data_IF_700359640162
#
_entry.id   IF_700359640162
#
_cell.length_a   1.000
_cell.length_b   1.000
_cell.length_c   1.000
_cell.angle_alpha   90.00
_cell.angle_beta   90.00
_cell.angle_gamma   90.00
#
_symmetry.space_group_name_H-M   'P 1'
#
loop_
_entity.id
_entity.type
_entity.pdbx_description
1 polymer ?
#
# COMPACT_ATOMS: atom_id res chain seq x y z
N UNK A 1 -0.14 -9.23 -1.10
CA UNK A 1 1.29 -9.03 0.02
C UNK A 1 2.31 -9.09 -0.64
N UNK A 2 3.51 -8.46 0.02
CA UNK A 2 4.70 -8.83 -0.65
C UNK A 2 5.57 -9.86 0.66
N UNK A 3 6.54 -10.30 -0.01
CA UNK A 3 7.69 -10.83 0.85
C UNK A 3 8.90 -9.86 0.98
N UNK A 4 9.19 -9.90 1.35
CA UNK A 4 10.65 -9.14 1.42
C UNK A 4 11.62 -9.43 2.25
N UNK A 5 13.13 -9.15 1.74
CA UNK A 5 14.16 -9.22 2.29
C UNK A 5 14.43 -8.28 3.24
N UNK A 6 14.82 -8.21 4.27
CA UNK A 6 15.61 -7.35 5.08
C UNK A 6 16.52 -6.52 4.25
N UNK A 7 17.01 -4.88 3.75
CA UNK A 7 18.21 -4.92 3.54
C UNK A 7 18.56 -3.80 4.33
N UNK A 8 17.90 -2.69 5.43
CA UNK A 8 18.54 -2.05 5.95
C UNK A 8 17.29 -1.81 7.16
N UNK A 9 18.03 -1.54 8.66
CA UNK A 9 17.21 -1.16 9.69
C UNK A 9 17.53 0.36 10.08
N UNK A 10 16.68 1.42 10.20
CA UNK A 10 17.66 2.47 10.66
C UNK A 10 16.78 2.95 11.89
N UNK A 11 17.51 3.55 12.76
CA UNK A 11 16.60 4.05 14.16
C UNK A 11 16.35 5.60 13.79
N UNK A 12 14.97 5.25 14.23
CA UNK A 12 14.40 7.04 14.12
C UNK A 12 13.70 7.13 15.67
N UNK A 13 14.40 7.57 16.25
CA UNK A 13 14.33 7.42 17.94
C UNK A 13 14.09 6.75 18.91
N UNK A 14 12.87 6.59 18.86
CA UNK A 14 12.25 5.15 19.79
C UNK A 14 11.41 4.43 18.73
N UNK A 15 11.21 4.68 17.63
CA UNK A 15 11.45 3.53 16.39
C UNK A 15 12.22 3.04 15.79
N UNK A 16 11.55 2.04 15.32
CA UNK A 16 13.07 1.28 14.06
C UNK A 16 12.73 1.26 12.66
N UNK A 17 12.91 1.68 11.62
CA UNK A 17 12.12 1.73 10.46
C UNK A 17 12.88 0.75 9.63
N UNK A 18 11.84 -0.57 9.16
CA UNK A 18 12.70 -1.36 8.34
C UNK A 18 12.68 -1.06 6.97
N UNK A 19 13.59 -1.24 6.19
CA UNK A 19 13.78 -1.26 4.70
C UNK A 19 14.16 -2.75 4.00
N UNK A 20 12.86 -3.14 3.41
CA UNK A 20 13.07 -4.25 3.14
C UNK A 20 12.54 -4.37 1.45
N UNK A 21 13.44 -5.51 0.48
CA UNK A 21 13.29 -5.19 -0.59
C UNK A 21 12.15 -6.82 -1.01
N UNK A 22 11.22 -5.87 -2.13
CA UNK A 22 10.27 -6.94 -2.43
C UNK A 22 11.29 -8.26 -3.41
N UNK A 23 10.94 -9.14 -3.13
CA UNK A 23 10.83 -10.36 -3.58
C UNK A 23 9.78 -10.80 -4.73
N UNK A 24 8.66 -10.93 -4.32
CA UNK A 24 7.75 -11.49 -4.75
C UNK A 24 6.72 -11.17 -3.85
N UNK A 25 5.55 -10.99 -5.30
CA UNK A 25 4.28 -10.14 -4.65
C UNK A 25 3.11 -11.31 -6.20
N UNK A 26 2.03 -11.51 -4.16
CA UNK A 26 0.91 -12.18 -3.95
C UNK A 26 -0.05 -11.65 -4.30
N UNK A 27 -1.21 -11.58 -5.45
CA UNK A 27 -2.13 -10.80 -5.94
C UNK A 27 -3.35 -11.47 -6.53
N UNK A 28 -4.34 -11.09 -6.51
CA UNK A 28 -5.44 -11.58 -7.50
C UNK A 28 -4.84 -10.95 -8.99
N UNK A 29 -5.09 -11.79 -9.86
CA UNK A 29 -5.20 -10.94 -10.88
C UNK A 29 -6.39 -9.91 -11.58
N UNK A 30 -7.64 -9.98 -11.21
CA UNK A 30 -8.48 -9.03 -11.09
C UNK A 30 -8.01 -7.89 -10.28
N UNK A 31 -7.24 -7.87 -9.71
CA UNK A 31 -6.98 -6.58 -8.47
C UNK A 31 -6.06 -5.65 -9.83
N UNK A 32 -5.84 -5.82 -10.65
CA UNK A 32 -4.79 -5.22 -11.75
C UNK A 32 -4.60 -5.38 -12.73
N UNK A 33 -5.26 -3.77 -13.27
CA UNK A 33 -5.52 -3.27 -14.73
C UNK A 33 -4.43 -2.79 -15.22
N UNK A 34 -3.79 -2.82 -16.39
CA UNK A 34 -2.73 -2.20 -16.65
C UNK A 34 -1.25 -1.94 -16.02
N UNK A 35 -0.92 -2.79 -14.90
CA UNK A 35 -0.56 -2.75 -13.83
C UNK A 35 -0.47 -1.96 -12.91
N UNK A 36 -2.16 -1.24 -12.62
CA UNK A 36 -1.98 -0.51 -11.70
C UNK A 36 -3.44 -1.32 -10.54
N UNK A 37 -3.30 -0.99 -9.32
CA UNK A 37 -3.67 -1.67 -8.49
C UNK A 37 -5.77 -0.91 -8.74
N UNK A 38 -6.27 -2.03 -8.74
CA UNK A 38 -7.74 -1.31 -8.98
C UNK A 38 -8.38 -1.43 -7.28
N UNK A 39 -8.39 0.03 -6.77
CA UNK A 39 -8.77 0.06 -5.61
C UNK A 39 -9.84 0.19 -5.33
N UNK A 40 -10.91 -0.21 -6.31
CA UNK A 40 -12.44 -0.21 -6.43
C UNK A 40 -12.68 -1.61 -6.00
N UNK A 41 -11.95 -2.85 -6.12
CA UNK A 41 -11.78 -3.96 -5.84
C UNK A 41 -10.97 -4.48 -4.68
N UNK A 42 -9.88 -3.90 -4.12
CA UNK A 42 -8.84 -4.20 -3.09
C UNK A 42 -9.60 -3.29 -2.21
N UNK A 43 -10.19 -2.12 -2.38
CA UNK A 43 -11.07 -1.54 -1.10
C UNK A 43 -9.93 -0.85 0.04
N UNK A 44 -8.92 -0.33 -0.35
CA UNK A 44 -7.65 -0.69 1.15
C UNK A 44 -8.74 1.03 1.98
N UNK A 45 -7.81 0.21 3.08
CA UNK A 45 -8.76 1.60 4.53
C UNK A 45 -7.77 2.23 4.92
N UNK A 46 -8.05 3.65 4.80
CA UNK A 46 -6.59 4.68 5.10
C UNK A 46 -6.92 5.41 6.54
N UNK A 47 -5.97 5.49 7.07
CA UNK A 47 -5.96 5.76 8.44
C UNK A 47 -5.75 7.56 8.49
N UNK A 48 -6.36 7.99 9.16
CA UNK A 48 -6.39 9.71 9.69
C UNK A 48 -5.81 9.91 10.92
N UNK A 49 -5.34 8.69 12.01
CA UNK A 49 -5.63 9.25 13.18
C UNK A 49 -6.48 9.13 13.51
N UNK A 50 -6.18 8.70 15.15
CA UNK A 50 -7.08 8.90 16.32
C UNK A 50 -8.19 8.04 16.73
N UNK A 51 -8.29 6.59 15.78
CA UNK A 51 -8.74 5.92 15.55
C UNK A 51 -9.88 5.96 14.18
N UNK A 52 -9.49 7.61 13.37
CA UNK A 52 -10.75 7.37 12.40
C UNK A 52 -10.16 7.06 10.91
N UNK A 53 -10.95 6.64 10.44
CA UNK A 53 -10.74 5.62 8.85
C UNK A 53 -11.48 6.25 7.76
N UNK A 54 -11.04 5.88 6.63
CA UNK A 54 -12.06 6.64 5.75
C UNK A 54 -11.25 5.52 4.50
N UNK A 55 -12.84 5.09 3.44
CA UNK A 55 -12.09 4.60 2.56
C UNK A 55 -11.90 5.29 0.84
N UNK A 56 -11.42 4.59 -0.03
CA UNK A 56 -11.18 5.17 -1.20
C UNK A 56 -12.70 4.92 -2.14
N UNK A 57 -12.63 6.30 -2.63
CA UNK A 57 -13.91 6.21 -3.48
C UNK A 57 -13.61 6.49 -5.00
N UNK A 58 -14.31 5.99 -5.61
CA UNK A 58 -14.25 6.18 -7.16
C UNK A 58 -14.28 7.43 -7.86
N UNK A 59 -14.95 8.46 -7.27
CA UNK A 59 -15.24 9.64 -7.47
C UNK A 59 -14.15 10.33 -7.28
N UNK A 60 -12.96 10.22 -6.43
CA UNK A 60 -12.03 10.63 -6.04
C UNK A 60 -10.46 10.41 -6.73
N UNK A 61 -10.31 9.37 -7.70
CA UNK A 61 -9.79 8.49 -8.40
C UNK A 61 -9.65 9.90 -9.83
N UNK A 62 -8.29 10.74 -9.98
CA UNK A 62 -8.03 11.45 -10.65
C UNK A 62 -6.45 11.43 -11.49
N UNK A 63 -7.32 11.22 -12.96
CA UNK A 63 -5.66 11.27 -13.91
C UNK A 63 -5.56 12.27 -14.13
N UNK A 64 -4.17 12.78 -13.65
CA UNK A 64 -3.27 13.95 -14.00
C UNK A 64 -2.68 13.28 -15.45
N UNK A 65 -2.99 14.57 -16.88
CA UNK A 65 -2.57 14.15 -17.98
C UNK A 65 -1.60 14.47 -18.33
#
# INVERSE_FOLDING_TARGET
>A
SYECLLEDEIDCGDHTLFVGRIVIIHYEEDFFQEGRLRTDLVKPILYLGSDNYITTREESHIKLA
#
